data_IF_802840282310
#
_entry.id   IF_802840282310
#
_cell.length_a   1.000
_cell.length_b   1.000
_cell.length_c   1.000
_cell.angle_alpha   90.00
_cell.angle_beta   90.00
_cell.angle_gamma   90.00
#
_symmetry.space_group_name_H-M   'P 1'
#
loop_
_entity.id
_entity.type
_entity.pdbx_description
1 polymer ?
#
# COMPACT_ATOMS: atom_id res chain seq x y z
N UNK A 1 -6.89 22.17 24.29
CA UNK A 1 -5.77 21.24 24.25
C UNK A 1 -6.60 20.03 24.49
N UNK A 2 -7.20 19.35 23.31
CA UNK A 2 -7.72 18.01 23.36
C UNK A 2 -7.10 17.24 23.93
N UNK A 3 -6.77 16.13 25.29
CA UNK A 3 -6.02 15.54 25.46
C UNK A 3 -6.48 14.21 24.88
N UNK A 4 -5.92 14.02 23.88
CA UNK A 4 -6.47 12.17 23.71
C UNK A 4 -6.06 11.28 24.51
N UNK A 5 -7.09 10.38 24.76
CA UNK A 5 -6.65 9.63 25.62
C UNK A 5 -6.44 8.23 25.02
N UNK A 6 -4.74 7.71 25.77
CA UNK A 6 -3.97 7.21 25.09
C UNK A 6 -4.29 5.67 25.70
N UNK A 7 -5.86 5.28 26.16
CA UNK A 7 -6.22 4.09 26.70
C UNK A 7 -6.37 3.37 25.27
N UNK A 8 -5.92 1.89 24.92
CA UNK A 8 -6.68 1.67 24.00
C UNK A 8 -8.47 1.41 23.86
N UNK A 9 -8.85 2.19 22.96
CA UNK A 9 -10.52 2.34 23.27
C UNK A 9 -11.12 0.43 23.32
N UNK A 10 -11.52 -0.17 24.26
CA UNK A 10 -12.16 -1.35 24.18
C UNK A 10 -13.29 -1.74 23.36
N UNK A 11 -14.35 -0.50 22.52
CA UNK A 11 -15.35 -0.44 21.71
C UNK A 11 -14.86 -0.43 20.48
N UNK A 12 -13.47 -0.36 20.41
CA UNK A 12 -12.92 -0.18 18.32
C UNK A 12 -13.30 -0.91 17.60
N UNK A 13 -14.25 -1.84 17.26
CA UNK A 13 -14.29 -2.43 15.88
C UNK A 13 -13.44 -2.78 15.21
N UNK A 14 -12.42 -1.60 14.67
CA UNK A 14 -11.19 -1.83 13.93
C UNK A 14 -9.79 -2.68 14.19
N UNK A 15 -9.91 -3.14 15.36
CA UNK A 15 -8.90 -4.14 15.20
C UNK A 15 -8.69 -5.21 14.23
N UNK A 16 -7.41 -5.41 13.73
CA UNK A 16 -6.79 -6.18 12.75
C UNK A 16 -5.21 -6.87 13.05
N UNK A 17 -5.41 -8.08 13.20
CA UNK A 17 -4.18 -9.50 13.44
C UNK A 17 -3.47 -8.88 12.08
N UNK A 18 -2.27 -9.15 12.56
CA UNK A 18 -1.00 -9.03 11.30
C UNK A 18 -1.44 -10.25 10.37
N UNK A 19 -2.37 -11.25 10.51
CA UNK A 19 -2.09 -12.56 9.83
C UNK A 19 -3.46 -11.73 8.38
N UNK A 20 -4.68 -11.27 9.60
CA UNK A 20 -5.65 -10.52 8.36
C UNK A 20 -5.32 -9.23 7.75
N UNK A 21 -4.39 -8.42 8.12
CA UNK A 21 -3.74 -7.24 7.20
C UNK A 21 -3.07 -7.68 6.55
N UNK A 22 -2.18 -8.68 6.32
CA UNK A 22 -0.96 -9.85 4.89
C UNK A 22 -2.18 -10.11 4.28
N UNK A 23 -2.97 -11.61 4.74
CA UNK A 23 -4.40 -11.32 3.80
C UNK A 23 -5.22 -10.44 3.08
N UNK A 24 -5.64 -9.27 3.67
CA UNK A 24 -6.37 -8.55 2.89
C UNK A 24 -5.61 -7.55 1.88
N UNK A 25 -4.00 -7.20 2.35
CA UNK A 25 -2.98 -6.69 1.34
C UNK A 25 -2.63 -7.19 0.18
N UNK A 26 -2.79 -8.81 0.12
CA UNK A 26 -2.87 -9.62 -1.14
C UNK A 26 -3.02 -8.87 -2.45
N UNK A 27 -4.29 -8.90 -2.94
CA UNK A 27 -4.87 -8.50 -4.21
C UNK A 27 -3.87 -6.63 -4.19
N UNK A 28 -4.31 -6.01 -3.11
CA UNK A 28 -3.07 -4.52 -3.37
C UNK A 28 -1.84 -4.73 -3.89
N UNK A 29 -1.16 -5.84 -3.43
CA UNK A 29 0.24 -6.03 -3.78
C UNK A 29 0.43 -6.50 -5.44
N UNK A 30 -0.70 -7.36 -5.55
CA UNK A 30 -0.81 -7.41 -6.91
C UNK A 30 -1.22 -6.66 -8.07
N UNK A 31 -1.87 -5.71 -7.84
CA UNK A 31 -2.60 -4.64 -8.40
C UNK A 31 -1.32 -3.92 -8.17
N UNK A 32 -0.35 -2.97 -6.90
CA UNK A 32 0.64 -2.19 -7.19
C UNK A 32 1.86 -2.81 -8.18
N UNK A 33 1.94 -4.08 -8.41
CA UNK A 33 2.83 -4.95 -9.41
C UNK A 33 2.26 -4.86 -10.42
N UNK A 34 1.00 -5.17 -11.19
CA UNK A 34 0.75 -5.31 -12.42
C UNK A 34 0.92 -3.29 -12.87
N UNK A 35 0.50 -2.28 -11.90
CA UNK A 35 0.24 -1.30 -12.20
C UNK A 35 2.06 -0.54 -12.12
N UNK A 36 2.56 -1.19 -12.18
CA UNK A 36 4.20 -0.81 -12.13
C UNK A 36 4.87 -1.68 -13.13
N UNK A 37 4.11 -2.75 -13.22
CA UNK A 37 4.66 -3.59 -14.83
C UNK A 37 4.39 -2.94 -15.99
N UNK A 38 3.09 -2.21 -15.74
CA UNK A 38 2.47 -1.58 -17.06
C UNK A 38 3.42 0.16 -16.75
N UNK A 39 3.42 0.63 -16.16
CA UNK A 39 4.47 1.43 -15.92
C UNK A 39 5.50 1.43 -16.76
N UNK A 40 6.51 0.80 -15.98
CA UNK A 40 7.68 0.51 -16.52
C UNK A 40 7.58 0.05 -18.12
N UNK A 41 6.48 -0.44 -18.74
CA UNK A 41 6.12 -1.21 -20.24
C UNK A 41 6.23 0.04 -20.57
N UNK A 42 5.17 0.99 -20.35
CA UNK A 42 4.65 2.43 -21.38
C UNK A 42 6.05 3.27 -21.54
N UNK A 43 6.78 3.69 -20.25
CA UNK A 43 7.89 4.07 -19.77
C UNK A 43 9.32 3.52 -21.09
N UNK A 44 8.99 2.23 -21.07
CA UNK A 44 10.22 1.56 -22.57
C UNK A 44 10.14 2.18 -23.27
N UNK A 45 8.35 1.92 -24.19
CA UNK A 45 8.35 1.48 -25.22
C UNK A 45 7.79 3.63 -25.94
N UNK A 46 8.24 4.49 -24.57
CA UNK A 46 8.45 5.83 -25.16
C UNK A 46 9.66 5.92 -25.11
N UNK A 47 10.71 5.63 -24.44
CA UNK A 47 12.02 5.80 -24.66
C UNK A 47 12.36 5.46 -25.96
N UNK A 48 12.12 3.65 -26.10
CA UNK A 48 12.55 3.32 -27.62
C UNK A 48 11.88 3.67 -28.89
N UNK A 49 10.69 4.10 -28.76
CA UNK A 49 10.14 4.85 -30.06
C UNK A 49 9.98 6.29 -30.26
N UNK A 50 10.81 7.11 -29.96
CA UNK A 50 10.78 8.49 -29.77
C UNK A 50 9.27 8.96 -29.53
N UNK A 51 8.68 8.91 -28.54
CA UNK A 51 7.28 9.29 -28.74
C UNK A 51 7.08 11.31 -29.10
N UNK A 52 6.91 10.81 -30.36
CA UNK A 52 7.31 11.76 -31.54
C UNK A 52 5.31 12.39 -32.44
N UNK A 53 5.55 13.44 -31.91
CA UNK A 53 4.07 14.54 -32.71
C UNK A 53 3.09 14.15 -31.77
N UNK A 54 2.93 14.36 -30.69
CA UNK A 54 1.66 15.43 -30.05
C UNK A 54 0.75 14.84 -30.04
N UNK A 55 0.02 13.53 -30.23
CA UNK A 55 -0.79 13.11 -30.30
C UNK A 55 -0.88 11.73 -29.14
N UNK A 56 0.17 10.54 -29.19
CA UNK A 56 0.36 9.60 -28.33
C UNK A 56 0.72 10.41 -26.68
N UNK A 57 1.44 11.34 -26.60
CA UNK A 57 1.75 12.04 -25.71
C UNK A 57 0.61 12.61 -24.59
N UNK A 58 -0.53 13.02 -25.22
CA UNK A 58 -1.38 13.31 -24.60
C UNK A 58 -2.23 11.96 -23.75
N UNK A 59 -2.29 10.90 -24.91
CA UNK A 59 -3.31 9.70 -24.59
C UNK A 59 -1.89 8.82 -23.26
N UNK A 60 -0.99 9.04 -23.35
CA UNK A 60 -0.05 8.41 -22.88
C UNK A 60 0.11 9.00 -21.13
N UNK A 61 0.31 10.42 -20.98
CA UNK A 61 -0.24 11.36 -20.02
C UNK A 61 -1.36 10.87 -19.59
N UNK A 62 -2.62 10.81 -19.57
CA UNK A 62 -4.32 10.58 -19.21
C UNK A 62 -3.58 9.62 -19.01
N UNK A 63 -3.13 8.30 -19.43
CA UNK A 63 -3.07 6.79 -18.70
C UNK A 63 -2.28 7.23 -17.50
N UNK A 64 -1.29 7.37 -17.65
CA UNK A 64 -0.55 7.61 -16.35
C UNK A 64 -0.89 8.36 -15.43
N UNK A 65 -1.67 9.31 -15.40
CA UNK A 65 -2.82 9.94 -14.34
C UNK A 65 -4.00 9.14 -13.87
N UNK A 66 -4.39 8.57 -14.42
CA UNK A 66 -5.32 7.20 -14.46
C UNK A 66 -5.25 5.94 -13.45
N UNK A 67 -3.19 5.86 -13.87
CA UNK A 67 -2.59 4.77 -12.84
C UNK A 67 -1.98 4.99 -11.90
N UNK A 68 -1.50 6.48 -11.44
CA UNK A 68 -1.46 7.38 -10.52
C UNK A 68 -2.34 7.60 -9.26
N UNK A 69 -3.40 7.54 -9.73
CA UNK A 69 -4.89 7.38 -9.09
C UNK A 69 -5.61 6.29 -8.80
N UNK A 70 -5.21 5.12 -9.25
CA UNK A 70 -5.50 3.91 -9.18
C UNK A 70 -4.56 3.20 -8.32
N UNK A 71 -2.96 3.54 -8.04
CA UNK A 71 -2.20 3.28 -6.91
C UNK A 71 -2.58 3.94 -5.68
N UNK A 72 -2.91 4.85 -5.60
CA UNK A 72 -3.31 5.78 -4.33
C UNK A 72 -4.69 5.53 -3.69
N UNK A 73 -5.34 4.67 -4.66
CA UNK A 73 -6.87 4.52 -4.18
C UNK A 73 -6.05 3.36 -3.45
N UNK A 74 -5.60 2.03 -4.01
CA UNK A 74 -4.92 0.91 -3.52
C UNK A 74 -4.24 0.95 -1.93
N UNK A 75 -3.34 2.06 -2.22
CA UNK A 75 -2.26 2.71 -0.69
C UNK A 75 -3.48 3.38 -0.14
N UNK A 76 -4.67 3.72 -0.33
CA UNK A 76 -5.28 4.66 0.67
C UNK A 76 -6.43 3.34 1.34
N UNK A 77 -6.41 2.23 0.92
CA UNK A 77 -7.59 0.80 0.90
C UNK A 77 -5.96 0.41 1.80
N UNK A 78 -4.87 0.23 1.44
CA UNK A 78 -4.12 -0.09 2.53
C UNK A 78 -3.72 0.11 3.72
N UNK A 79 -3.85 1.54 3.81
CA UNK A 79 -3.56 2.78 4.77
C UNK A 79 -4.85 2.47 5.82
N UNK A 80 -5.90 2.42 5.64
CA UNK A 80 -7.23 2.39 6.27
C UNK A 80 -7.19 0.40 7.11
N UNK A 81 -6.78 -0.46 6.03
CA UNK A 81 -6.00 -1.41 6.87
C UNK A 81 -4.76 -1.53 7.93
N UNK A 82 -3.63 -0.64 7.81
CA UNK A 82 -2.59 -0.14 8.60
C UNK A 82 -3.25 0.74 9.63
N UNK A 83 -3.81 1.43 9.39
CA UNK A 83 -4.74 2.10 10.76
C UNK A 83 -5.35 1.42 11.84
N UNK A 84 -5.86 0.46 11.33
CA UNK A 84 -6.76 -0.84 12.45
C UNK A 84 -5.50 -1.61 13.06
N UNK A 85 -4.55 -1.47 11.99
CA UNK A 85 -3.11 -2.60 12.75
C UNK A 85 -2.30 -0.97 13.66
N UNK A 86 -2.40 -0.33 13.54
CA UNK A 86 -1.74 0.82 14.45
C UNK A 86 -2.34 0.87 15.65
N UNK A 87 -3.79 0.71 15.84
CA UNK A 87 -5.10 0.87 16.46
C UNK A 87 -4.86 -0.06 17.55
N UNK A 88 -4.41 -1.60 16.92
CA UNK A 88 -4.49 -2.55 17.47
C UNK A 88 -2.94 -2.81 18.35
N UNK A 89 -1.76 -2.00 17.85
CA UNK A 89 -0.59 -2.35 18.18
C UNK A 89 -0.43 -1.18 19.28
N UNK A 90 -1.61 -0.43 19.47
CA UNK A 90 -1.18 1.10 20.58
C UNK A 90 -0.46 1.97 19.93
N UNK A 91 0.08 1.90 18.57
CA UNK A 91 1.62 2.86 18.50
C UNK A 91 1.60 2.94 16.60
N UNK A 92 1.97 3.89 16.30
CA UNK A 92 2.47 3.93 14.97
C UNK A 92 1.60 4.41 14.26
N UNK A 93 0.42 4.91 14.55
CA UNK A 93 -0.63 5.79 14.02
C UNK A 93 0.08 7.10 13.44
N UNK A 94 0.72 7.83 14.12
CA UNK A 94 1.24 9.12 13.14
C UNK A 94 2.24 8.58 12.11
N UNK A 95 3.00 7.44 12.41
CA UNK A 95 3.78 7.03 11.01
C UNK A 95 3.26 6.48 9.57
N UNK A 96 1.79 5.85 10.03
CA UNK A 96 1.08 5.38 9.34
C UNK A 96 0.17 6.68 8.41
N UNK A 97 -0.24 7.55 9.14
CA UNK A 97 -0.33 8.75 8.91
C UNK A 97 -0.07 9.74 7.67
N UNK A 98 1.49 9.81 8.51
CA UNK A 98 3.16 10.73 7.83
C UNK A 98 2.72 9.81 5.99
N UNK A 99 2.98 8.48 6.00
CA UNK A 99 2.97 8.03 5.20
C UNK A 99 1.94 8.34 3.81
N UNK A 100 0.72 7.95 4.13
CA UNK A 100 -0.14 8.39 3.52
C UNK A 100 -0.50 9.92 3.15
N UNK A 101 0.23 10.99 3.79
CA UNK A 101 0.20 12.48 3.16
C UNK A 101 1.30 12.29 2.46
N UNK A 102 2.39 11.37 2.60
CA UNK A 102 3.47 11.42 1.44
C UNK A 102 3.06 11.21 0.12
N UNK A 103 2.15 9.87 0.23
CA UNK A 103 1.64 9.17 -0.92
C UNK A 103 0.75 10.12 -1.61
N UNK A 104 -0.31 11.00 -1.32
CA UNK A 104 -0.73 12.06 -1.53
C UNK A 104 -0.50 13.52 -2.43
N UNK A 105 1.05 13.37 -1.69
CA UNK A 105 1.74 14.70 -2.29
C UNK A 105 3.18 14.41 -3.14
N UNK A 106 3.06 12.64 -3.35
CA UNK A 106 3.97 12.49 -4.56
C UNK A 106 2.79 12.07 -5.71
N UNK A 107 1.46 11.55 -5.60
CA UNK A 107 0.57 11.75 -6.29
C UNK A 107 0.28 12.81 -7.29
N UNK A 108 0.16 14.08 -6.77
CA UNK A 108 -0.46 15.17 -6.88
C UNK A 108 0.96 15.85 -7.35
N UNK A 109 2.32 15.60 -7.47
CA UNK A 109 3.24 16.28 -8.15
C UNK A 109 3.75 14.93 -8.97
N UNK A 110 2.75 13.95 -8.77
CA UNK A 110 3.17 13.19 -10.42
C UNK A 110 2.45 13.48 -11.51
N UNK A 111 1.40 14.37 -11.61
CA UNK A 111 0.35 14.99 -12.34
C UNK A 111 0.96 15.99 -13.31
N UNK A 112 2.69 16.45 -12.55
CA UNK A 112 2.94 17.40 -13.72
C UNK A 112 4.58 16.92 -13.73
N UNK A 113 5.20 16.00 -13.00
CA UNK A 113 6.47 15.16 -13.48
C UNK A 113 5.79 13.13 -13.02
N UNK A 114 5.53 12.70 -14.38
CA UNK A 114 5.07 11.74 -14.33
C UNK A 114 6.32 10.64 -13.72
N UNK A 115 7.81 11.21 -14.19
CA UNK A 115 8.60 10.38 -13.54
C UNK A 115 8.65 9.82 -11.97
N UNK A 116 7.75 10.26 -11.19
CA UNK A 116 7.17 10.64 -9.82
C UNK A 116 6.29 9.19 -9.35
N UNK A 117 5.80 8.68 -10.89
CA UNK A 117 4.39 7.60 -10.71
C UNK A 117 5.24 6.44 -9.88
N UNK A 118 6.36 6.46 -10.31
CA UNK A 118 7.21 5.24 -9.67
C UNK A 118 7.37 5.35 -7.87
N UNK A 119 7.78 5.81 -7.32
CA UNK A 119 8.60 6.07 -5.99
C UNK A 119 6.84 5.63 -5.22
N UNK A 120 5.59 6.31 -5.38
CA UNK A 120 4.27 5.74 -5.39
C UNK A 120 4.22 4.07 -5.02
N UNK A 121 4.65 3.49 -6.16
CA UNK A 121 5.12 1.93 -6.02
C UNK A 121 5.58 1.58 -4.56
N UNK A 122 6.46 1.95 -4.10
CA UNK A 122 7.13 1.51 -3.33
C UNK A 122 6.70 2.24 -1.96
N UNK A 123 5.69 3.15 -1.56
CA UNK A 123 4.95 3.56 -0.78
C UNK A 123 4.27 2.19 -0.33
N UNK A 124 3.57 1.42 -1.19
CA UNK A 124 3.26 0.30 -0.99
C UNK A 124 3.35 -0.83 0.15
N UNK A 125 4.71 -1.12 -0.37
CA UNK A 125 5.71 -1.86 -0.27
C UNK A 125 6.13 -1.51 1.53
N UNK A 126 6.02 -0.19 1.76
CA UNK A 126 6.60 0.55 3.04
C UNK A 126 5.42 0.33 3.89
N UNK A 127 4.02 0.50 3.40
CA UNK A 127 3.41 0.35 4.33
C UNK A 127 2.62 -1.15 4.63
N UNK A 128 3.15 -2.06 4.11
CA UNK A 128 3.28 -3.59 4.18
C UNK A 128 3.81 -4.01 5.21
N UNK A 129 5.22 -3.45 5.12
CA UNK A 129 6.69 -3.95 5.62
C UNK A 129 5.93 -2.75 7.08
N UNK A 130 5.46 -2.01 7.19
CA UNK A 130 5.42 -1.36 8.56
C UNK A 130 4.43 -2.15 9.49
N UNK A 131 3.04 -1.97 8.97
CA UNK A 131 2.11 -3.05 9.49
C UNK A 131 2.68 -4.52 9.97
N UNK A 132 3.74 -4.90 9.40
CA UNK A 132 3.93 -6.26 9.73
C UNK A 132 4.67 -6.32 10.81
N UNK A 133 5.98 -5.18 11.27
CA UNK A 133 6.85 -4.66 11.55
C UNK A 133 6.23 -4.31 13.22
N UNK A 134 5.13 -3.41 13.51
CA UNK A 134 4.26 -3.29 14.28
C UNK A 134 4.12 -4.61 15.58
N UNK A 135 4.19 -4.52 16.75
CA UNK A 135 4.30 -5.30 18.08
C UNK A 135 2.61 -5.64 18.22
N UNK A 136 3.07 -7.06 18.22
CA UNK A 136 1.63 -8.22 18.20
C UNK A 136 1.16 -7.63 19.74
N UNK A 137 -0.53 -7.16 19.83
CA UNK A 137 -1.40 -6.62 20.66
C UNK A 137 -1.42 -8.58 21.42
N UNK A 138 -1.40 -9.04 22.46
CA UNK A 138 -2.61 -9.88 23.01
C UNK A 138 -3.79 -9.67 24.02
N UNK A 139 -4.48 -8.01 23.44
CA UNK A 139 -5.36 -7.80 24.22
C UNK A 139 -6.81 -7.87 23.07
N UNK A 140 -8.28 -8.61 23.96
CA UNK A 140 -8.91 -9.36 23.39
C UNK A 140 -9.83 -8.00 22.55
N UNK A 141 -10.01 -8.57 21.28
CA UNK A 141 -11.16 -7.43 20.29
C UNK A 141 -12.52 -8.39 21.13
N UNK A 142 -13.42 -7.08 21.05
CA UNK A 142 -14.63 -6.81 22.04
C UNK A 142 -15.57 -8.50 21.03
N UNK A 143 -15.12 -9.10 19.87
CA UNK A 143 -15.81 -9.93 19.19
C UNK A 143 -15.31 -10.84 19.76
N UNK A 144 -14.62 -11.52 20.57
CA UNK A 144 -13.46 -12.24 21.33
C UNK A 144 -12.88 -12.86 20.99
N UNK A 145 -11.49 -12.77 21.76
CA UNK A 145 -10.10 -13.25 21.10
C UNK A 145 -9.71 -14.77 20.57
N UNK A 146 -9.00 -14.89 19.75
CA UNK A 146 -9.71 -14.68 18.53
C UNK A 146 -10.10 -15.43 17.36
N UNK A 147 -11.15 -14.47 16.42
CA UNK A 147 -11.72 -15.52 15.42
C UNK A 147 -10.47 -16.42 15.09
N UNK A 148 -10.57 -17.70 14.94
CA UNK A 148 -9.58 -18.40 14.72
C UNK A 148 -8.97 -18.04 13.12
N UNK A 149 -7.50 -18.80 12.98
CA UNK A 149 -7.20 -18.05 11.40
C UNK A 149 -7.79 -19.26 10.90
N UNK A 150 -8.08 -18.96 9.98
CA UNK A 150 -9.10 -20.31 8.96
C UNK A 150 -7.37 -20.64 8.42
N UNK A 151 -6.77 -22.02 7.47
CA UNK A 151 -5.83 -22.01 6.65
C UNK A 151 -5.89 -21.47 5.80
N UNK A 152 -6.76 -21.14 5.31
CA UNK A 152 -6.62 -20.37 3.96
C UNK A 152 -6.68 -18.75 4.37
N UNK A 153 -6.57 -18.41 5.12
CA UNK A 153 -6.30 -17.42 5.76
C UNK A 153 -4.65 -16.82 5.87
N UNK A 154 -3.96 -17.98 6.20
CA UNK A 154 -2.93 -18.06 7.05
C UNK A 154 -2.24 -18.06 5.65
N UNK A 155 -2.75 -19.29 4.72
CA UNK A 155 -1.78 -19.34 3.09
C UNK A 155 -2.07 -18.01 2.28
N UNK A 156 -3.43 -17.38 2.45
CA UNK A 156 -2.97 -15.76 1.84
C UNK A 156 -2.24 -14.74 2.96
N UNK A 157 -2.01 -15.06 4.09
CA UNK A 157 -0.78 -14.15 4.87
C UNK A 157 0.72 -14.26 3.85
N UNK A 158 0.72 -15.55 3.96
CA UNK A 158 1.93 -16.02 3.34
C UNK A 158 2.08 -15.89 1.90
N UNK A 159 0.84 -16.18 0.79
CA UNK A 159 0.97 -15.36 -0.44
C UNK A 159 1.09 -13.91 -0.14
N UNK A 160 0.84 -12.85 0.57
CA UNK A 160 1.08 -11.77 0.43
C UNK A 160 2.58 -11.24 1.05
N UNK A 161 3.12 -12.72 1.42
CA UNK A 161 4.61 -12.26 2.32
C UNK A 161 5.48 -12.64 0.72
N UNK A 162 5.23 -13.65 -0.02
CA UNK A 162 6.32 -13.93 -1.09
C UNK A 162 5.34 -13.22 -2.30
N UNK A 163 4.91 -12.22 -2.60
CA UNK A 163 4.56 -11.13 -3.36
C UNK A 163 5.01 -10.06 -3.35
N UNK A 164 5.31 -9.57 -1.82
CA UNK A 164 6.13 -8.20 -1.50
C UNK A 164 7.45 -8.59 -1.54
N UNK A 165 8.03 -9.89 -1.18
CA UNK A 165 9.60 -10.15 -1.78
C UNK A 165 10.10 -10.16 -3.07
N UNK A 166 8.63 -10.89 -3.82
CA UNK A 166 8.95 -11.09 -5.33
C UNK A 166 9.22 -9.34 -6.35
N UNK A 167 7.90 -8.77 -5.56
CA UNK A 167 7.91 -7.30 -6.41
C UNK A 167 8.99 -6.52 -5.33
N UNK A 168 9.47 -6.46 -4.63
CA UNK A 168 10.53 -5.78 -4.07
C UNK A 168 12.24 -6.31 -4.86
N UNK A 169 11.78 -7.48 -5.12
CA UNK A 169 13.49 -8.17 -5.86
C UNK A 169 12.99 -7.60 -7.37
N UNK A 170 11.98 -7.94 -7.83
CA UNK A 170 11.62 -7.41 -9.45
C UNK A 170 11.62 -6.03 -9.49
N UNK A 171 11.73 -5.29 -8.68
CA UNK A 171 11.92 -3.41 -8.95
C UNK A 171 13.53 -3.16 -8.32
N UNK A 172 13.97 -3.83 -7.73
CA UNK A 172 15.43 -3.66 -7.64
C UNK A 172 16.35 -4.39 -8.86
N UNK A 173 15.61 -5.43 -9.39
CA UNK A 173 16.23 -5.67 -10.89
C UNK A 173 15.81 -5.34 -11.84
N UNK A 174 14.95 -4.48 -11.95
CA UNK A 174 14.24 -3.69 -13.30
C UNK A 174 15.24 -2.04 -13.20
N UNK A 175 15.94 -2.12 -11.97
CA UNK A 175 16.04 -0.86 -12.22
C UNK A 175 17.83 -0.30 -12.75
#
# INVERSE_FOLDING_TARGET
>A
MIIYDDQPDDDDHRRASRIRFAAANLPVLLGVWLLAAVLLWLGNTCMENRCGGNVMGGQIGGAIQVFVLAVYGLLHYQNRWLERRCNDAGCGGRIAEIMLYAAMVLAVVSFVLPMLALPIVFGGLLQFVFGLALPSNPLPNLMGYPKPDTPALKGFAALSFVVAVLLAAWLVWMQ
#
